data_IF_400536577678
#
_entry.id   IF_400536577678
#
_cell.length_a   1.000
_cell.length_b   1.000
_cell.length_c   1.000
_cell.angle_alpha   90.00
_cell.angle_beta   90.00
_cell.angle_gamma   90.00
#
_symmetry.space_group_name_H-M   'P 1'
#
loop_
_entity.id
_entity.type
_entity.pdbx_description
1 polymer ?
#
# COMPACT_ATOMS: atom_id res chain seq x y z
N UNK A 1 6.53 7.22 -51.83
CA UNK A 1 7.57 6.49 -50.11
C UNK A 1 6.56 6.94 -48.75
N UNK A 2 5.92 6.69 -48.33
CA UNK A 2 4.62 6.78 -47.50
C UNK A 2 5.43 6.37 -46.05
N UNK A 3 5.62 7.09 -44.89
CA UNK A 3 6.15 6.71 -43.95
C UNK A 3 5.08 5.98 -43.01
N UNK A 4 4.97 4.92 -42.57
CA UNK A 4 3.84 4.44 -41.54
C UNK A 4 4.22 5.02 -40.50
N UNK A 5 3.46 6.10 -39.60
CA UNK A 5 4.22 6.33 -38.76
C UNK A 5 3.38 5.60 -37.62
N UNK A 6 4.64 4.54 -36.79
CA UNK A 6 4.23 3.66 -36.05
C UNK A 6 3.90 4.25 -34.86
N UNK A 7 2.64 3.76 -34.73
CA UNK A 7 1.94 4.25 -33.14
C UNK A 7 2.51 3.57 -32.17
N UNK A 8 3.48 3.54 -31.85
CA UNK A 8 4.06 2.86 -30.30
C UNK A 8 3.54 2.22 -29.64
N UNK A 9 2.63 0.91 -29.46
CA UNK A 9 1.71 0.37 -28.92
C UNK A 9 2.34 -0.02 -27.52
N UNK A 10 1.73 0.81 -25.90
CA UNK A 10 1.84 0.68 -24.93
C UNK A 10 2.29 1.82 -24.13
N UNK A 11 1.12 2.84 -24.02
CA UNK A 11 0.95 3.69 -22.98
C UNK A 11 0.27 3.04 -21.82
N UNK A 12 1.14 2.04 -21.45
CA UNK A 12 0.92 1.64 -19.79
C UNK A 12 0.54 2.71 -19.18
N UNK A 13 -1.02 2.66 -18.95
CA UNK A 13 -1.25 3.86 -17.87
C UNK A 13 -0.87 4.05 -16.67
N UNK A 14 0.26 4.60 -16.19
CA UNK A 14 1.30 5.04 -14.35
C UNK A 14 -0.01 4.40 -13.78
N UNK A 15 0.11 3.65 -12.98
CA UNK A 15 -0.55 3.49 -11.39
C UNK A 15 -0.82 4.96 -10.95
N UNK A 16 -2.35 4.57 -11.31
CA UNK A 16 -2.49 5.97 -10.57
C UNK A 16 -2.48 5.95 -9.10
N UNK A 17 -1.79 6.80 -7.72
CA UNK A 17 -1.85 6.54 -6.50
C UNK A 17 -3.42 5.27 -6.24
N UNK A 18 -4.48 6.59 -5.81
CA UNK A 18 -5.53 5.51 -6.06
C UNK A 18 -5.76 4.87 -5.64
N UNK A 19 -5.51 3.75 -6.98
CA UNK A 19 -6.19 2.29 -7.34
C UNK A 19 -4.96 1.93 -6.60
N UNK A 20 -3.86 2.22 -6.22
CA UNK A 20 -2.90 1.58 -5.18
C UNK A 20 -3.48 1.70 -4.13
N UNK A 21 -3.95 2.81 -3.54
CA UNK A 21 -4.54 3.07 -1.79
C UNK A 21 -5.63 1.86 -1.73
N UNK A 22 -5.95 1.96 -2.77
CA UNK A 22 -7.26 1.53 -2.67
C UNK A 22 -7.04 0.00 -2.85
N UNK A 23 -6.30 -0.62 -3.36
CA UNK A 23 -5.57 -2.12 -3.02
C UNK A 23 -5.23 -2.58 -1.91
N UNK A 24 -4.45 -2.00 -1.39
CA UNK A 24 -4.06 -2.07 0.03
C UNK A 24 -5.09 -1.56 1.26
N UNK A 25 -5.94 -1.22 0.92
CA UNK A 25 -7.36 -0.97 1.59
C UNK A 25 -8.20 -2.49 1.28
N UNK A 26 -8.52 -2.98 0.21
CA UNK A 26 -8.96 -3.96 0.17
C UNK A 26 -8.19 -4.95 0.39
N UNK A 27 -7.24 -5.13 0.39
CA UNK A 27 -6.19 -6.54 0.99
C UNK A 27 -6.50 -6.32 2.90
N UNK A 28 -6.75 -4.84 3.16
CA UNK A 28 -6.83 -5.03 4.67
C UNK A 28 -8.14 -5.57 5.09
N UNK A 29 -9.01 -5.25 4.67
CA UNK A 29 -10.90 -5.85 4.20
C UNK A 29 -10.57 -7.51 4.04
N UNK A 30 -10.14 -7.63 3.26
CA UNK A 30 -9.93 -9.47 2.92
C UNK A 30 -9.71 -9.98 3.93
N UNK A 31 -7.97 -9.90 4.30
CA UNK A 31 -7.39 -10.36 5.45
C UNK A 31 -8.59 -10.80 6.81
N UNK A 32 -9.06 -9.27 7.01
CA UNK A 32 -9.74 -9.14 8.21
C UNK A 32 -10.83 -10.11 8.14
N UNK A 33 -11.59 -10.31 7.19
CA UNK A 33 -12.66 -10.98 6.95
C UNK A 33 -12.48 -12.89 7.07
N UNK A 34 -10.88 -12.65 6.33
CA UNK A 34 -10.31 -13.59 6.49
C UNK A 34 -10.07 -14.71 7.84
N UNK A 35 -9.24 -13.40 8.40
CA UNK A 35 -9.46 -13.80 9.93
C UNK A 35 -10.63 -14.38 11.26
N UNK A 36 -11.69 -13.68 10.92
CA UNK A 36 -13.21 -13.88 11.10
C UNK A 36 -13.66 -14.64 10.77
N UNK A 37 -13.78 -14.93 9.35
CA UNK A 37 -14.70 -16.32 8.71
C UNK A 37 -14.14 -17.36 8.89
N UNK A 38 -12.49 -17.70 9.22
CA UNK A 38 -12.02 -18.92 9.26
C UNK A 38 -11.69 -19.21 10.83
N UNK A 39 -12.45 -18.19 11.92
CA UNK A 39 -12.48 -18.07 12.95
C UNK A 39 -10.41 -18.46 13.80
N UNK A 40 -9.60 -17.78 12.93
CA UNK A 40 -8.30 -18.10 13.36
C UNK A 40 -7.89 -16.92 14.38
N UNK A 41 -8.55 -15.60 14.42
CA UNK A 41 -8.75 -15.02 15.27
C UNK A 41 -9.59 -15.08 17.10
N UNK A 42 -10.22 -16.15 16.93
CA UNK A 42 -10.67 -16.71 17.99
C UNK A 42 -9.86 -16.58 19.39
N UNK A 43 -10.16 -15.69 20.76
CA UNK A 43 -9.40 -15.76 21.69
C UNK A 43 -10.23 -17.48 21.82
N UNK A 44 -9.87 -18.20 23.05
CA UNK A 44 -9.86 -19.76 23.43
C UNK A 44 -11.18 -19.73 24.44
N UNK A 45 -10.81 -18.44 25.13
CA UNK A 45 -11.85 -18.20 26.06
C UNK A 45 -13.16 -17.40 25.82
N UNK A 46 -13.83 -17.79 24.68
CA UNK A 46 -14.94 -17.30 23.67
C UNK A 46 -14.87 -15.73 23.70
N UNK A 47 -14.72 -15.40 22.50
CA UNK A 47 -14.36 -13.66 22.18
C UNK A 47 -15.51 -13.26 21.71
N UNK A 48 -14.94 -11.61 22.30
CA UNK A 48 -16.58 -10.87 22.23
C UNK A 48 -16.81 -10.47 20.31
N UNK A 49 -17.79 -10.68 19.69
CA UNK A 49 -18.30 -9.89 18.60
C UNK A 49 -17.20 -8.71 18.26
N UNK A 50 -16.90 -8.58 17.27
CA UNK A 50 -16.32 -7.47 16.62
C UNK A 50 -17.51 -6.58 16.75
N UNK A 51 -17.59 -5.24 17.35
CA UNK A 51 -18.69 -3.99 17.12
C UNK A 51 -18.64 -3.17 15.85
N UNK A 52 -20.04 -3.09 15.83
CA UNK A 52 -20.28 -1.92 14.50
C UNK A 52 -19.30 -0.77 14.95
N UNK A 53 -19.45 -0.36 15.92
CA UNK A 53 -17.81 0.68 16.54
C UNK A 53 -16.67 0.57 16.23
N UNK A 54 -16.32 -0.33 16.56
CA UNK A 54 -15.06 -1.13 15.76
C UNK A 54 -14.66 -1.07 14.58
N UNK A 55 -15.67 -1.87 13.64
CA UNK A 55 -15.89 -1.49 12.50
C UNK A 55 -15.93 -0.08 11.53
N UNK A 56 -16.53 0.93 12.43
CA UNK A 56 -16.43 1.73 11.61
C UNK A 56 -15.21 2.68 12.26
N UNK A 57 -14.59 2.41 13.01
CA UNK A 57 -13.20 2.72 13.85
C UNK A 57 -11.88 2.28 12.46
N UNK A 58 -12.02 1.41 12.31
CA UNK A 58 -11.00 0.29 11.41
C UNK A 58 -11.67 1.04 10.03
N UNK A 59 -12.50 1.56 9.80
CA UNK A 59 -13.11 1.83 8.45
C UNK A 59 -12.45 3.69 8.35
N UNK A 60 -12.41 4.05 9.32
CA UNK A 60 -11.90 5.52 9.54
C UNK A 60 -10.51 5.79 9.40
N UNK A 61 -9.95 4.87 10.07
CA UNK A 61 -8.25 4.59 9.96
C UNK A 61 -8.24 4.46 8.62
N UNK A 62 -8.74 3.52 7.93
CA UNK A 62 -8.16 3.11 6.88
C UNK A 62 -8.48 4.56 5.66
N UNK A 63 -9.62 5.05 5.79
CA UNK A 63 -9.93 5.84 4.81
C UNK A 63 -8.67 7.35 5.22
N UNK A 64 -8.48 7.35 5.79
CA UNK A 64 -7.37 8.22 6.58
C UNK A 64 -6.00 8.03 6.03
N UNK A 65 -5.73 6.76 5.75
CA UNK A 65 -4.80 5.97 4.96
C UNK A 65 -4.66 6.21 3.88
N UNK A 66 -5.79 5.88 3.00
CA UNK A 66 -6.00 5.96 1.85
C UNK A 66 -6.32 7.44 1.36
N UNK A 67 -6.69 8.28 2.06
CA UNK A 67 -6.47 9.96 1.95
C UNK A 67 -5.02 10.35 1.80
N UNK A 68 -4.24 10.38 2.86
CA UNK A 68 -2.64 10.41 3.41
C UNK A 68 -1.75 9.86 2.00
N UNK A 69 -1.90 8.67 1.70
CA UNK A 69 -1.39 7.82 0.45
C UNK A 69 -1.46 8.39 -1.01
N UNK A 70 -2.72 8.75 -1.25
CA UNK A 70 -3.22 9.14 -2.45
C UNK A 70 -2.56 10.63 -2.89
N UNK A 71 -2.80 11.15 -1.28
CA UNK A 71 -2.13 12.47 -1.43
C UNK A 71 -0.89 12.95 -1.38
N UNK A 72 0.08 12.34 -1.10
CA UNK A 72 1.32 11.83 -1.24
C UNK A 72 2.11 11.02 -2.32
N UNK A 73 0.92 10.55 -2.79
CA UNK A 73 1.40 10.12 -4.03
C UNK A 73 1.30 10.69 -5.41
N UNK A 74 0.05 11.48 -5.79
CA UNK A 74 -0.20 12.85 -6.24
C UNK A 74 1.07 13.31 -6.47
N UNK A 75 1.72 14.08 -4.98
CA UNK A 75 2.39 15.03 -4.76
C UNK A 75 3.78 14.27 -5.49
N UNK A 76 4.09 13.00 -5.68
CA UNK A 76 5.28 12.69 -5.43
C UNK A 76 5.41 12.06 -6.89
N UNK A 77 4.34 12.12 -7.58
CA UNK A 77 4.41 12.00 -9.41
C UNK A 77 4.35 13.31 -9.99
N UNK A 78 4.07 14.52 -9.36
CA UNK A 78 4.78 15.61 -10.11
C UNK A 78 6.34 15.97 -9.59
N UNK A 79 6.69 15.22 -8.63
CA UNK A 79 8.46 15.84 -8.47
C UNK A 79 9.91 15.22 -9.40
N UNK A 80 10.66 15.71 -8.76
CA UNK A 80 11.33 15.05 -9.82
C UNK A 80 12.01 13.92 -9.47
N UNK A 81 12.59 12.79 -10.00
CA UNK A 81 12.75 11.02 -9.78
C UNK A 81 13.76 11.16 -8.45
N UNK A 82 14.65 12.27 -8.33
CA UNK A 82 15.06 11.60 -6.51
C UNK A 82 14.36 12.31 -5.25
N UNK A 83 13.20 13.23 -5.83
CA UNK A 83 12.04 13.29 -4.79
C UNK A 83 11.17 12.12 -4.59
N UNK A 84 10.07 11.65 -5.94
CA UNK A 84 9.97 10.59 -5.70
C UNK A 84 10.69 9.17 -4.93
N UNK A 85 11.77 9.41 -5.28
CA UNK A 85 12.47 8.41 -4.40
C UNK A 85 12.29 8.47 -2.89
N UNK A 86 12.78 9.56 -2.07
CA UNK A 86 12.29 10.27 -0.94
C UNK A 86 10.93 9.81 -0.64
N UNK A 87 9.58 10.40 -1.38
CA UNK A 87 8.54 10.10 -0.79
C UNK A 87 8.07 8.62 -0.71
N UNK A 88 8.60 7.77 -1.92
CA UNK A 88 8.44 6.42 -1.49
C UNK A 88 9.00 5.88 -0.18
N UNK A 89 10.51 6.35 0.28
CA UNK A 89 11.17 5.77 1.37
C UNK A 89 10.43 6.16 2.37
N UNK A 90 9.65 7.70 2.47
CA UNK A 90 9.05 8.18 3.55
C UNK A 90 7.52 7.09 3.51
N UNK A 91 6.71 7.07 2.63
CA UNK A 91 5.75 6.30 2.95
C UNK A 91 6.23 4.83 3.01
N UNK A 92 7.20 4.14 2.89
CA UNK A 92 7.77 2.57 2.96
C UNK A 92 8.08 2.80 4.96
N UNK A 93 8.81 3.49 5.23
CA UNK A 93 9.28 4.04 6.78
C UNK A 93 7.99 4.35 7.40
N UNK A 94 6.76 5.09 7.48
CA UNK A 94 5.91 5.37 7.39
C UNK A 94 4.48 4.00 8.00
N UNK A 95 4.85 3.52 6.63
CA UNK A 95 3.95 1.88 6.80
C UNK A 95 4.94 1.07 7.70
N UNK A 96 6.08 0.87 8.31
CA UNK A 96 6.81 0.18 9.44
C UNK A 96 6.34 0.59 10.31
N UNK A 97 6.50 2.26 10.67
CA UNK A 97 6.09 2.60 11.97
C UNK A 97 4.61 2.39 12.48
N UNK A 98 3.66 2.43 11.29
CA UNK A 98 2.60 2.24 11.38
C UNK A 98 2.05 0.48 12.14
N UNK A 99 2.87 0.03 11.11
CA UNK A 99 2.90 -1.38 11.61
C UNK A 99 3.16 -1.69 12.93
N UNK A 100 4.31 -1.17 13.86
CA UNK A 100 4.37 -1.40 15.09
C UNK A 100 3.40 -0.81 16.11
N UNK A 101 2.67 -0.07 15.74
CA UNK A 101 1.66 1.03 16.72
C UNK A 101 0.14 0.21 16.20
N UNK A 102 -0.02 0.39 15.02
CA UNK A 102 -1.84 0.12 14.94
C UNK A 102 -1.82 -1.20 14.10
N UNK A 103 -0.51 -1.70 14.25
CA UNK A 103 -0.84 -3.65 13.85
C UNK A 103 -1.21 -3.85 12.80
N UNK A 104 -2.36 -3.22 12.46
CA UNK A 104 -3.38 -3.50 10.87
C UNK A 104 -3.82 -1.96 10.33
N UNK A 105 -4.21 -1.91 8.96
CA UNK A 105 -4.85 -1.40 8.11
C UNK A 105 -3.64 -0.21 7.57
N UNK A 106 -3.09 0.73 8.37
CA UNK A 106 -2.22 1.69 7.82
C UNK A 106 -1.09 0.63 7.26
N UNK A 107 -0.68 -0.31 7.21
CA UNK A 107 0.77 -0.74 6.59
C UNK A 107 0.46 -1.38 5.54
N UNK A 108 -0.98 -1.99 5.50
CA UNK A 108 -1.63 -2.13 3.93
C UNK A 108 -1.39 -1.03 2.91
N UNK A 109 -2.26 0.07 3.37
CA UNK A 109 -2.28 1.04 2.11
C UNK A 109 -1.45 1.69 1.91
N UNK A 110 -0.13 1.94 3.20
CA UNK A 110 0.96 2.52 3.07
C UNK A 110 2.24 1.80 2.17
N UNK A 111 2.27 0.70 2.36
CA UNK A 111 3.48 -0.70 1.67
C UNK A 111 2.87 -0.68 0.35
N UNK A 112 0.90 -0.40 -0.16
CA UNK A 112 1.12 -0.90 -1.15
C UNK A 112 1.48 0.86 -2.63
N UNK A 113 1.49 1.55 -1.67
CA UNK A 113 1.58 2.64 -2.28
C UNK A 113 3.16 3.02 -2.52
N UNK A 114 3.63 2.69 -1.79
CA UNK A 114 4.92 2.89 -1.61
C UNK A 114 5.86 1.80 -2.46
N UNK A 115 5.32 0.97 -3.04
CA UNK A 115 5.61 -0.19 -3.57
C UNK A 115 5.17 0.31 -4.96
N UNK A 116 3.81 0.37 -5.60
CA UNK A 116 3.47 1.00 -6.96
C UNK A 116 4.00 2.87 -7.30
N UNK A 117 4.78 3.19 -5.99
CA UNK A 117 5.91 4.59 -6.55
C UNK A 117 7.11 4.25 -6.65
N UNK A 118 7.77 3.01 -6.10
CA UNK A 118 9.15 2.43 -5.98
C UNK A 118 9.43 1.96 -7.95
N UNK A 119 7.89 0.83 -7.71
CA UNK A 119 7.88 0.96 -9.10
C UNK A 119 7.96 1.44 -10.32
N UNK A 120 7.16 2.78 -10.13
CA UNK A 120 6.94 4.47 -10.80
C UNK A 120 8.01 4.59 -11.37
N UNK A 121 8.99 4.87 -10.19
CA UNK A 121 10.32 5.73 -9.92
C UNK A 121 11.62 4.54 -11.79
N UNK A 122 11.36 3.16 -10.94
CA UNK A 122 11.77 2.08 -11.58
C UNK A 122 12.01 2.43 -13.69
N UNK A 123 10.35 2.33 -13.39
CA UNK A 123 9.80 2.82 -15.06
C UNK A 123 10.58 4.25 -15.76
N UNK A 124 10.15 5.33 -14.89
CA UNK A 124 11.24 6.79 -15.46
C UNK A 124 12.25 6.49 -15.54
N UNK A 125 12.99 5.84 -14.75
CA UNK A 125 14.44 6.13 -14.75
C UNK A 125 15.13 4.53 -15.64
N UNK A 126 14.53 3.74 -15.74
CA UNK A 126 14.85 2.74 -16.24
C UNK A 126 15.32 1.43 -15.34
N UNK A 127 15.97 1.80 -14.57
CA UNK A 127 16.84 1.04 -13.19
C UNK A 127 16.34 1.35 -11.85
N UNK A 128 16.42 0.77 -10.93
CA UNK A 128 16.23 0.24 -9.16
C UNK A 128 17.16 1.57 -8.82
N UNK A 129 16.83 2.42 -7.48
CA UNK A 129 18.17 2.88 -7.00
C UNK A 129 18.28 2.33 -5.75
N UNK A 130 19.01 2.43 -5.12
CA UNK A 130 19.84 1.97 -4.12
C UNK A 130 18.15 2.00 -3.04
N UNK A 131 17.85 2.92 -2.64
CA UNK A 131 16.63 3.91 -1.91
C UNK A 131 15.19 2.91 -2.21
N UNK A 132 15.01 3.46 -3.93
CA UNK A 132 13.85 2.67 -4.35
C UNK A 132 13.64 1.25 -4.05
N UNK A 133 14.90 0.62 -4.18
CA UNK A 133 14.99 -1.12 -3.97
C UNK A 133 14.68 -1.26 -2.41
N UNK A 134 14.80 -0.65 -1.38
CA UNK A 134 14.87 -0.59 -0.24
C UNK A 134 13.41 -0.08 0.20
N UNK A 135 13.07 1.09 -0.56
CA UNK A 135 11.68 0.98 -0.19
C UNK A 135 10.53 0.45 -0.68
N UNK A 136 10.65 0.00 -1.96
CA UNK A 136 9.96 -1.65 -2.30
C UNK A 136 10.50 -2.47 -1.34
N UNK A 137 11.27 -2.99 -1.21
CA UNK A 137 11.07 -4.20 -0.22
C UNK A 137 10.76 -4.18 1.42
N UNK A 138 11.18 -2.70 1.79
CA UNK A 138 10.28 -2.81 3.16
C UNK A 138 8.50 -2.12 2.74
N UNK A 139 8.29 -1.11 2.13
CA UNK A 139 6.62 -1.66 2.02
C UNK A 139 6.28 -3.14 1.81
N UNK A 140 6.92 -3.45 0.62
CA UNK A 140 6.46 -4.85 0.42
C UNK A 140 6.29 -6.10 1.67
N UNK A 141 7.45 -6.12 2.49
CA UNK A 141 7.56 -6.61 3.78
C UNK A 141 6.42 -6.24 4.85
N UNK A 142 6.22 -4.90 5.19
CA UNK A 142 4.93 -4.45 5.60
C UNK A 142 4.17 -4.55 5.56
N UNK A 143 3.61 -5.42 4.16
CA UNK A 143 2.35 -5.31 3.71
C UNK A 143 1.66 -6.75 3.73
N UNK A 144 2.74 -7.47 3.51
CA UNK A 144 2.81 -9.04 3.73
C UNK A 144 2.40 -9.13 5.78
N UNK A 145 3.63 -8.65 6.19
CA UNK A 145 3.49 -9.01 7.91
C UNK A 145 2.31 -8.81 8.50
N UNK A 146 1.78 -7.49 7.69
CA UNK A 146 0.39 -7.15 8.04
C UNK A 146 -0.85 -8.05 8.03
N UNK A 147 -0.66 -8.09 7.10
CA UNK A 147 -1.77 -9.58 6.06
C UNK A 147 -1.49 -10.39 7.11
N UNK A 148 -0.56 -11.16 7.29
CA UNK A 148 -0.67 -12.00 8.32
C UNK A 148 -0.89 -12.06 9.63
N UNK A 149 -0.64 -11.07 9.80
CA UNK A 149 -0.86 -10.97 11.16
C UNK A 149 -2.38 -10.63 11.47
N UNK A 150 -3.27 -10.19 10.54
CA UNK A 150 -4.95 -9.54 10.23
C UNK A 150 -5.24 -11.16 10.22
N UNK A 151 -4.68 -11.74 9.51
CA UNK A 151 -5.54 -13.57 9.54
C UNK A 151 -4.57 -14.38 10.86
N UNK A 152 -3.98 -14.35 11.50
CA UNK A 152 -3.18 -15.31 12.40
C UNK A 152 -3.30 -14.43 14.41
N UNK A 153 -3.50 -13.37 14.28
CA UNK A 153 -3.45 -12.75 15.71
C UNK A 153 -2.14 -12.64 16.05
#
# INVERSE_FOLDING_TARGET
>A
MTAISQTRPGSRELPRPLPAALTGAALFAATMTAGEVFDLNADPGGSSSTSWGDVAAYAGIVLAAVALATWLGTRARSADPDRMARYALGLALASAATFVVFWSGWPHVLGAVAVTTALEHRRRVGGFGAMTGVAALLGALALVASAVICVVG
#
